data_IF_434273931551
#
_entry.id   IF_434273931551
#
_cell.length_a   1.000
_cell.length_b   1.000
_cell.length_c   1.000
_cell.angle_alpha   90.00
_cell.angle_beta   90.00
_cell.angle_gamma   90.00
#
_symmetry.space_group_name_H-M   'P 1'
#
loop_
_entity.id
_entity.type
_entity.pdbx_description
1 polymer ?
#
# COMPACT_ATOMS: atom_id res chain seq x y z
N UNK A 1 22.65 -6.35 16.20
CA UNK A 1 21.54 -6.40 16.69
C UNK A 1 20.35 -7.30 15.89
N UNK A 2 19.92 -8.16 16.13
CA UNK A 2 19.05 -8.89 15.45
C UNK A 2 17.82 -8.73 15.68
N UNK A 3 17.18 -7.95 14.99
CA UNK A 3 16.01 -6.83 15.11
C UNK A 3 14.83 -7.94 14.25
N UNK A 4 13.72 -8.41 15.77
CA UNK A 4 13.00 -9.31 14.94
C UNK A 4 12.19 -8.93 13.84
N UNK A 5 10.93 -9.73 13.26
CA UNK A 5 10.21 -8.94 12.11
C UNK A 5 9.52 -7.89 12.82
N UNK A 6 9.75 -6.50 11.78
CA UNK A 6 9.40 -5.26 11.94
C UNK A 6 7.66 -5.10 10.92
N UNK A 7 6.81 -5.19 11.90
CA UNK A 7 5.62 -4.58 10.72
C UNK A 7 5.40 -3.48 10.27
N UNK A 8 5.58 -3.73 8.51
CA UNK A 8 5.24 -2.11 8.05
C UNK A 8 3.68 -1.55 8.18
N UNK A 9 3.61 -0.16 8.90
CA UNK A 9 2.52 0.23 9.42
C UNK A 9 1.66 0.71 8.10
N UNK A 10 0.48 0.14 8.24
CA UNK A 10 -0.60 0.77 6.78
C UNK A 10 -0.50 2.16 6.79
N UNK A 11 -0.27 2.83 6.04
CA UNK A 11 -0.74 4.54 5.90
C UNK A 11 -1.91 4.41 5.04
N UNK A 12 -3.19 4.46 6.33
CA UNK A 12 -4.58 4.76 6.19
C UNK A 12 -4.49 5.86 7.03
N UNK A 13 -5.36 6.70 6.74
CA UNK A 13 -5.96 8.05 7.31
C UNK A 13 -6.75 7.29 8.58
N UNK A 14 -6.67 8.28 9.69
CA UNK A 14 -7.84 7.60 10.91
C UNK A 14 -9.79 8.10 10.25
N UNK A 15 -8.95 9.25 9.42
CA UNK A 15 -10.23 9.15 8.27
C UNK A 15 -10.96 8.40 7.81
N UNK A 16 -10.46 7.31 7.34
CA UNK A 16 -10.69 6.57 6.22
C UNK A 16 -11.61 5.26 7.22
N UNK A 17 -11.19 5.03 8.25
CA UNK A 17 -11.22 3.97 9.04
C UNK A 17 -12.51 4.87 9.55
N UNK A 18 -12.86 5.68 10.14
CA UNK A 18 -13.84 6.65 10.59
C UNK A 18 -15.13 6.59 9.22
N UNK A 19 -14.82 6.55 7.76
CA UNK A 19 -15.42 6.78 6.80
C UNK A 19 -15.88 5.22 6.90
N UNK A 20 -15.52 4.30 6.42
CA UNK A 20 -15.80 2.31 6.62
C UNK A 20 -16.23 2.43 8.14
N UNK A 21 -16.31 3.08 9.17
CA UNK A 21 -16.99 2.47 10.20
C UNK A 21 -18.33 3.31 9.65
N UNK A 22 -18.21 4.41 9.49
CA UNK A 22 -19.26 5.10 9.57
C UNK A 22 -20.51 4.30 8.33
N UNK A 23 -20.20 4.38 7.04
CA UNK A 23 -20.87 3.48 6.47
C UNK A 23 -20.95 2.40 6.81
N UNK A 24 -20.08 1.18 7.22
CA UNK A 24 -20.62 0.11 8.16
C UNK A 24 -21.96 0.03 9.12
N UNK A 25 -21.93 0.84 9.72
CA UNK A 25 -23.02 1.01 10.85
C UNK A 25 -24.22 1.46 10.27
N UNK A 26 -24.18 2.94 8.88
CA UNK A 26 -25.65 3.19 8.38
C UNK A 26 -25.92 2.13 7.50
N UNK A 27 -25.53 1.12 6.72
CA UNK A 27 -25.58 -0.54 6.33
C UNK A 27 -26.61 -0.72 7.27
N UNK A 28 -25.56 -1.08 8.60
CA UNK A 28 -26.30 -2.35 9.70
C UNK A 28 -27.83 -1.88 9.55
N UNK A 29 -28.19 -0.24 10.53
CA UNK A 29 -29.04 0.51 10.75
C UNK A 29 -30.12 0.14 9.31
N UNK A 30 -29.43 0.22 8.24
CA UNK A 30 -30.67 0.32 6.72
C UNK A 30 -31.00 -1.23 6.75
N UNK A 31 -29.95 -2.19 6.90
CA UNK A 31 -30.42 -3.76 6.73
C UNK A 31 -31.35 -4.46 8.50
N UNK A 32 -30.95 -3.37 9.49
CA UNK A 32 -32.24 -3.77 10.20
C UNK A 32 -33.35 -3.30 10.20
N UNK A 33 -33.62 -1.52 9.22
CA UNK A 33 -35.05 -1.16 8.89
C UNK A 33 -35.62 -2.16 7.94
N UNK A 34 -35.03 -2.71 6.88
CA UNK A 34 -35.50 -3.62 6.16
C UNK A 34 -35.86 -5.19 6.69
N UNK A 35 -35.15 -5.71 7.60
CA UNK A 35 -35.42 -6.29 8.35
C UNK A 35 -36.68 -6.55 8.98
N UNK A 36 -37.01 -5.41 9.82
CA UNK A 36 -38.78 -4.94 10.35
C UNK A 36 -39.51 -4.97 9.51
N UNK A 37 -39.26 -4.20 8.29
CA UNK A 37 -40.76 -3.37 7.63
C UNK A 37 -41.03 -4.29 6.28
N UNK A 38 -39.79 -5.09 5.81
CA UNK A 38 -40.02 -6.66 4.63
C UNK A 38 -39.77 -8.00 4.89
N UNK A 39 -40.59 -7.95 5.72
CA UNK A 39 -40.47 -9.57 6.65
C UNK A 39 -40.17 -10.37 5.46
N UNK A 40 -40.17 -10.61 3.84
CA UNK A 40 -40.28 -11.30 3.15
C UNK A 40 -38.72 -11.31 2.76
N UNK A 41 -38.14 -10.17 3.00
CA UNK A 41 -36.40 -10.07 2.37
C UNK A 41 -35.53 -10.37 3.85
N UNK A 42 -36.05 -10.51 4.75
CA UNK A 42 -35.36 -10.66 5.60
C UNK A 42 -34.26 -12.06 5.17
N UNK A 43 -34.71 -13.33 4.45
CA UNK A 43 -33.55 -14.40 4.56
C UNK A 43 -32.30 -13.78 3.42
N UNK A 44 -32.73 -12.35 2.50
CA UNK A 44 -31.90 -11.52 2.06
C UNK A 44 -30.85 -10.51 2.99
N UNK A 45 -31.46 -10.49 4.26
CA UNK A 45 -30.96 -9.33 5.00
C UNK A 45 -29.75 -10.57 5.71
N UNK A 46 -30.12 -11.41 6.33
CA UNK A 46 -29.30 -12.57 6.85
C UNK A 46 -28.36 -13.40 5.82
N UNK A 47 -28.19 -13.22 4.57
CA UNK A 47 -27.58 -13.60 4.05
C UNK A 47 -26.22 -12.35 3.71
N UNK A 48 -26.70 -11.22 3.26
CA UNK A 48 -26.00 -10.24 3.17
C UNK A 48 -25.08 -9.59 4.04
N UNK A 49 -25.71 -9.34 5.26
CA UNK A 49 -24.87 -9.19 6.59
C UNK A 49 -23.61 -10.02 6.47
N UNK A 50 -23.67 -11.21 6.78
CA UNK A 50 -22.52 -11.62 6.87
C UNK A 50 -21.42 -11.54 6.14
N UNK A 51 -22.18 -11.88 4.43
CA UNK A 51 -21.08 -11.44 3.29
C UNK A 51 -20.26 -10.32 3.26
N UNK A 52 -20.71 -9.02 3.94
CA UNK A 52 -20.28 -7.96 4.18
C UNK A 52 -19.34 -7.90 5.59
N UNK A 53 -19.92 -8.49 6.40
CA UNK A 53 -18.00 -9.01 7.45
C UNK A 53 -17.21 -9.27 7.43
N UNK A 54 -17.41 -10.47 6.10
CA UNK A 54 -16.58 -10.86 5.73
C UNK A 54 -15.82 -10.22 4.47
N UNK A 55 -16.05 -9.26 3.82
CA UNK A 55 -15.95 -8.61 2.96
C UNK A 55 -14.88 -7.71 3.60
N UNK A 56 -15.15 -6.99 4.76
CA UNK A 56 -14.68 -5.79 5.69
C UNK A 56 -13.62 -6.25 6.50
N UNK A 57 -13.78 -7.65 6.80
CA UNK A 57 -12.43 -8.32 7.25
C UNK A 57 -11.45 -9.07 6.73
N UNK A 58 -11.49 -8.77 5.00
CA UNK A 58 -10.50 -9.18 4.36
C UNK A 58 -10.13 -8.42 3.86
N UNK A 59 -10.79 -6.72 3.90
CA UNK A 59 -9.58 -5.96 3.40
C UNK A 59 -8.83 -5.40 4.75
N UNK A 60 -9.74 -5.34 5.64
CA UNK A 60 -8.65 -5.01 6.71
C UNK A 60 -7.40 -6.02 7.28
N UNK A 61 -7.51 -7.25 6.88
CA UNK A 61 -5.99 -8.46 7.31
C UNK A 61 -5.25 -8.45 5.81
N UNK A 62 -4.50 -7.29 5.75
CA UNK A 62 -3.64 -6.63 5.15
C UNK A 62 -2.28 -6.62 5.99
N UNK A 63 -1.38 -6.99 6.13
CA UNK A 63 0.18 -6.75 6.74
C UNK A 63 1.09 -7.12 5.76
N UNK A 64 1.93 -6.57 5.97
CA UNK A 64 3.42 -6.60 5.63
C UNK A 64 4.22 -6.88 6.68
N UNK A 65 5.41 -7.58 6.44
CA UNK A 65 6.37 -7.52 7.59
C UNK A 65 7.41 -7.75 7.03
N UNK A 66 8.57 -7.33 7.24
CA UNK A 66 9.86 -7.16 7.09
C UNK A 66 10.83 -7.96 7.92
N UNK A 67 11.95 -8.72 7.49
CA UNK A 67 13.29 -8.99 8.29
C UNK A 67 14.08 -8.33 8.06
N UNK A 68 14.62 -7.77 9.00
CA UNK A 68 16.31 -6.78 8.23
C UNK A 68 17.33 -7.86 8.35
N UNK A 69 17.22 -8.91 8.99
CA UNK A 69 18.05 -9.81 9.54
C UNK A 69 18.35 -11.04 8.29
N UNK A 70 17.09 -11.57 7.89
CA UNK A 70 17.13 -12.16 6.91
C UNK A 70 17.10 -11.98 5.55
N UNK A 71 16.35 -10.30 5.46
CA UNK A 71 15.74 -10.16 4.02
C UNK A 71 15.04 -10.62 2.98
N UNK A 72 13.97 -10.70 4.81
CA UNK A 72 12.55 -11.53 3.69
C UNK A 72 11.14 -10.38 4.34
N UNK A 73 10.57 -10.27 3.37
CA UNK A 73 9.66 -9.17 3.18
C UNK A 73 8.30 -10.38 3.00
N UNK A 74 7.65 -10.47 3.81
CA UNK A 74 6.61 -11.33 3.80
C UNK A 74 5.08 -10.52 3.94
N UNK A 75 4.29 -10.87 3.14
CA UNK A 75 3.02 -9.91 2.75
C UNK A 75 1.57 -10.92 3.15
N UNK A 76 0.79 -11.26 4.14
CA UNK A 76 0.06 -11.83 4.60
C UNK A 76 -1.23 -10.97 4.27
N UNK A 77 -2.10 -11.58 3.40
CA UNK A 77 -3.37 -11.55 2.73
C UNK A 77 -4.32 -12.90 3.11
N UNK A 78 -5.23 -11.96 4.18
CA UNK A 78 -6.38 -12.70 4.31
C UNK A 78 -5.58 -14.46 5.00
N UNK A 79 -4.66 -14.22 5.74
CA UNK A 79 -4.19 -15.55 6.31
C UNK A 79 -2.85 -16.71 5.35
N UNK A 80 -3.57 -15.85 3.96
CA UNK A 80 -2.31 -16.64 3.43
C UNK A 80 -1.15 -15.53 3.23
N UNK A 81 0.26 -16.19 3.58
CA UNK A 81 1.62 -15.23 3.86
C UNK A 81 2.33 -16.09 2.57
N UNK A 82 2.62 -14.53 1.74
CA UNK A 82 3.91 -14.84 0.71
C UNK A 82 4.91 -14.37 0.97
N UNK A 83 6.25 -14.92 1.61
CA UNK A 83 7.25 -14.22 1.56
C UNK A 83 8.21 -13.77 0.12
N UNK A 84 9.16 -12.98 0.48
CA UNK A 84 9.95 -12.80 -0.59
C UNK A 84 11.19 -12.39 -0.19
N UNK A 85 11.95 -13.58 -0.33
CA UNK A 85 12.91 -13.25 -0.03
C UNK A 85 14.35 -12.34 -0.96
N UNK A 86 14.98 -10.98 -0.59
CA UNK A 86 15.58 -10.30 -1.43
C UNK A 86 17.07 -10.51 -1.26
N UNK A 87 17.36 -11.05 -2.24
CA UNK A 87 18.49 -11.45 -3.24
C UNK A 87 19.15 -10.86 -3.98
N UNK A 88 20.47 -11.10 -4.75
CA UNK A 88 21.32 -9.87 -5.07
C UNK A 88 20.43 -10.31 -6.81
N UNK A 89 20.67 -9.09 -7.66
CA UNK A 89 19.62 -8.81 -8.81
C UNK A 89 18.11 -9.14 -8.53
N UNK A 90 17.47 -8.38 -7.46
CA UNK A 90 16.00 -7.91 -7.33
C UNK A 90 15.83 -6.97 -7.59
N UNK A 91 14.54 -6.66 -8.77
CA UNK A 91 14.63 -5.76 -9.20
C UNK A 91 13.58 -4.32 -7.75
N UNK A 92 14.46 -3.48 -7.78
CA UNK A 92 13.69 -2.23 -7.06
C UNK A 92 13.63 -1.23 -7.57
N UNK A 93 12.45 -0.50 -7.18
CA UNK A 93 12.10 0.43 -7.70
C UNK A 93 11.00 1.36 -7.05
N UNK A 94 10.96 2.52 -6.98
CA UNK A 94 9.84 3.21 -6.29
C UNK A 94 8.87 4.01 -7.48
N UNK A 95 7.86 3.33 -7.30
CA UNK A 95 6.36 3.25 -8.24
C UNK A 95 5.71 4.39 -7.89
N UNK A 96 5.18 5.57 -8.76
CA UNK A 96 3.75 6.06 -8.13
C UNK A 96 2.70 5.28 -8.71
N UNK A 97 1.90 4.80 -8.02
CA UNK A 97 0.51 4.35 -8.51
C UNK A 97 -0.82 4.98 -8.79
N UNK A 98 -0.70 6.32 -9.04
CA UNK A 98 -0.93 6.78 -9.84
C UNK A 98 -3.10 7.47 -9.04
N UNK A 99 -2.98 7.25 -7.53
CA UNK A 99 -3.19 7.28 -6.57
C UNK A 99 -3.00 8.21 -5.60
N UNK A 100 -1.81 9.10 -6.03
CA UNK A 100 -1.49 9.70 -4.84
C UNK A 100 -0.24 8.95 -3.91
N UNK A 101 -0.02 7.84 -4.19
CA UNK A 101 1.09 6.95 -3.70
C UNK A 101 2.38 6.78 -4.28
N UNK A 102 3.40 6.16 -3.55
CA UNK A 102 4.46 5.97 -3.79
C UNK A 102 4.69 4.37 -3.03
N UNK A 103 5.21 3.72 -4.16
CA UNK A 103 5.32 1.98 -3.86
C UNK A 103 6.74 1.93 -3.91
N UNK A 104 7.63 1.19 -3.07
CA UNK A 104 8.57 0.32 -2.83
C UNK A 104 8.36 -0.98 -3.73
N UNK A 105 8.43 -1.14 -5.14
CA UNK A 105 8.65 -2.28 -6.08
C UNK A 105 9.89 -3.66 -5.81
N UNK A 106 9.57 -4.66 -5.70
CA UNK A 106 10.27 -5.63 -5.01
C UNK A 106 9.72 -6.83 -6.14
N UNK A 107 10.91 -7.26 -6.76
CA UNK A 107 10.57 -8.34 -7.76
C UNK A 107 12.04 -9.27 -8.12
N UNK A 108 11.97 -10.43 -6.89
CA UNK A 108 13.30 -11.41 -6.98
C UNK A 108 13.20 -11.80 -8.69
N UNK A 109 14.60 -12.20 -8.72
CA UNK A 109 14.71 -12.94 -9.70
C UNK A 109 13.92 -14.28 -10.39
N UNK A 110 13.61 -14.38 -11.39
CA UNK A 110 12.67 -15.58 -11.65
C UNK A 110 11.26 -15.37 -10.68
N UNK A 111 10.80 -14.53 -10.34
CA UNK A 111 9.35 -13.86 -9.58
C UNK A 111 8.65 -13.13 -10.35
N UNK A 112 7.81 -14.14 -11.09
CA UNK A 112 6.24 -13.14 -12.17
C UNK A 112 5.90 -12.18 -11.57
N UNK A 113 5.56 -12.08 -10.06
CA UNK A 113 4.81 -10.05 -9.67
C UNK A 113 5.51 -9.89 -8.85
N UNK A 114 5.87 -8.49 -9.02
CA UNK A 114 5.87 -7.72 -8.33
C UNK A 114 5.43 -7.72 -6.40
N UNK A 115 5.88 -7.35 -5.79
CA UNK A 115 5.48 -7.23 -4.43
C UNK A 115 5.49 -5.40 -3.99
N UNK A 116 4.71 -4.95 -3.33
CA UNK A 116 4.76 -3.57 -3.43
C UNK A 116 4.71 -3.16 -2.05
N UNK A 117 5.74 -2.50 -1.24
CA UNK A 117 5.42 -1.75 0.22
C UNK A 117 5.11 -0.69 -0.48
N UNK A 118 4.13 -0.15 0.28
CA UNK A 118 3.38 1.58 0.35
C UNK A 118 4.53 2.47 1.33
N UNK A 119 5.06 3.44 0.73
CA UNK A 119 6.17 4.15 1.57
C UNK A 119 5.50 5.50 1.48
N UNK A 120 5.31 6.11 0.92
CA UNK A 120 4.45 7.81 0.90
C UNK A 120 2.94 8.07 0.58
N UNK A 121 2.46 8.36 1.19
CA UNK A 121 0.72 8.65 0.38
C UNK A 121 0.38 10.36 0.69
N UNK A 122 -0.18 11.10 -0.24
CA UNK A 122 0.30 11.49 -0.61
C UNK A 122 -1.75 12.06 -1.72
N UNK A 123 -2.69 12.11 -0.51
CA UNK A 123 -3.99 12.05 -1.17
C UNK A 123 -5.01 13.46 -0.52
N UNK A 124 -6.06 13.65 -0.89
CA UNK A 124 -6.37 14.55 0.06
C UNK A 124 -7.40 14.06 1.30
N UNK A 125 -6.87 12.63 1.60
CA UNK A 125 -7.34 12.29 2.59
C UNK A 125 -6.58 11.96 3.64
N UNK A 126 -5.24 11.79 3.12
CA UNK A 126 -3.62 10.94 3.82
C UNK A 126 -2.96 12.07 3.09
N UNK A 127 -2.24 12.10 3.81
CA UNK A 127 -0.25 12.89 3.84
C UNK A 127 0.76 12.02 5.32
N UNK A 128 0.94 11.23 4.44
CA UNK A 128 1.68 10.56 5.25
C UNK A 128 3.06 9.69 4.74
N UNK A 129 3.95 9.52 5.36
CA UNK A 129 4.70 9.19 5.10
C UNK A 129 5.56 7.23 6.26
N UNK A 130 6.09 6.63 5.63
CA UNK A 130 6.49 5.89 6.38
C UNK A 130 7.56 6.15 7.80
N UNK A 131 7.55 5.52 8.82
CA UNK A 131 8.75 6.05 10.17
C UNK A 131 10.24 5.98 9.30
N UNK A 132 10.49 6.96 10.04
CA UNK A 132 11.98 7.25 9.74
C UNK A 132 13.08 5.69 10.17
N UNK A 133 13.01 5.13 10.81
CA UNK A 133 13.04 3.71 11.60
C UNK A 133 13.30 2.98 10.66
N UNK A 134 12.22 2.75 9.76
CA UNK A 134 11.60 1.49 8.83
C UNK A 134 12.23 1.84 7.67
N UNK A 135 12.16 3.33 7.18
CA UNK A 135 12.99 3.65 6.34
C UNK A 135 14.54 3.40 5.59
N UNK A 136 15.06 3.78 6.89
CA UNK A 136 16.78 3.45 7.28
C UNK A 136 16.82 2.13 7.21
N UNK A 137 15.66 1.29 7.94
CA UNK A 137 15.97 -0.27 7.71
C UNK A 137 15.81 -0.79 6.66
N UNK A 138 14.54 -0.46 5.95
CA UNK A 138 14.74 -0.68 4.06
C UNK A 138 15.83 -0.76 3.27
N UNK A 139 16.39 0.52 3.50
CA UNK A 139 17.10 0.90 2.43
C UNK A 139 18.42 0.38 3.10
N UNK A 140 19.13 -0.01 4.35
CA UNK A 140 19.66 -0.63 4.62
C UNK A 140 20.12 -2.05 4.32
N UNK A 141 18.89 -2.81 4.44
CA UNK A 141 18.47 -4.30 3.65
C UNK A 141 18.82 -4.35 2.35
N UNK A 142 18.15 -3.37 1.60
CA UNK A 142 18.51 -3.72 0.14
C UNK A 142 19.66 -2.92 -0.11
N UNK A 143 20.48 -2.88 -0.09
CA UNK A 143 21.85 -2.40 -0.20
C UNK A 143 22.20 -3.51 0.60
N UNK A 144 22.14 -3.97 1.05
CA UNK A 144 23.31 -5.42 2.03
C UNK A 144 22.88 -7.18 1.17
N UNK A 145 21.34 -6.75 0.72
CA UNK A 145 20.79 -8.04 0.18
C UNK A 145 20.78 -7.68 -1.46
N UNK A 146 20.30 -6.48 -2.01
CA UNK A 146 19.90 -6.45 -3.18
C UNK A 146 21.17 -6.28 -4.23
N UNK A 147 22.27 -5.41 -4.06
CA UNK A 147 23.22 -5.53 -4.59
C UNK A 147 23.19 -4.09 -5.19
N UNK A 148 24.23 -3.52 -6.01
CA UNK A 148 24.58 -2.02 -6.22
C UNK A 148 23.62 -1.28 -7.95
N UNK A 149 22.89 -2.03 -8.14
CA UNK A 149 21.88 -1.28 -8.95
C UNK A 149 20.64 -0.88 -7.57
N UNK A 150 20.72 -1.06 -6.58
CA UNK A 150 19.21 -0.10 -5.51
C UNK A 150 20.27 0.91 -5.04
N UNK A 151 21.49 1.09 -5.65
CA UNK A 151 21.77 2.46 -4.93
C UNK A 151 21.16 3.67 -4.74
N UNK A 152 20.53 3.97 -6.03
CA UNK A 152 19.44 5.35 -5.66
C UNK A 152 18.85 5.07 -5.12
N UNK A 153 17.81 4.48 -5.09
CA UNK A 153 16.23 3.86 -4.26
C UNK A 153 16.91 3.93 -2.94
N UNK A 154 18.11 3.19 -2.32
CA UNK A 154 18.46 3.14 -1.18
C UNK A 154 18.88 4.52 -0.53
N UNK A 155 19.75 5.68 -1.78
CA UNK A 155 19.67 7.19 -2.02
C UNK A 155 18.23 7.95 -1.08
N UNK A 156 17.77 7.57 -2.00
CA UNK A 156 16.37 8.20 -1.74
C UNK A 156 15.58 7.86 -0.44
N UNK A 157 15.59 6.55 -0.39
CA UNK A 157 14.85 5.81 1.37
C UNK A 157 15.34 6.60 2.23
N UNK A 158 17.19 6.88 2.19
CA UNK A 158 17.60 7.34 3.04
C UNK A 158 17.23 9.18 3.54
N UNK A 159 17.67 9.93 2.16
CA UNK A 159 17.13 11.44 2.05
C UNK A 159 15.42 11.47 2.67
N UNK A 160 14.55 10.49 2.14
CA UNK A 160 13.25 10.25 2.94
C UNK A 160 13.19 9.99 4.28
N UNK A 161 13.99 9.28 5.24
CA UNK A 161 14.29 8.88 6.54
C UNK A 161 14.71 10.23 7.02
N UNK A 162 15.59 10.48 6.68
CA UNK A 162 16.44 12.26 7.27
C UNK A 162 15.32 13.12 7.45
N UNK A 163 14.66 13.49 5.95
CA UNK A 163 13.67 14.46 6.02
C UNK A 163 12.37 13.99 6.85
N UNK A 164 11.81 12.61 7.08
CA UNK A 164 10.87 12.84 7.92
C UNK A 164 11.51 12.60 9.53
N UNK A 165 12.63 12.25 9.95
CA UNK A 165 12.93 12.31 11.34
C UNK A 165 13.04 13.98 11.59
N UNK A 166 13.34 15.02 10.36
CA UNK A 166 13.50 16.20 10.70
C UNK A 166 12.35 17.23 10.98
N UNK A 167 11.22 16.08 10.69
CA UNK A 167 10.00 16.84 11.18
C UNK A 167 9.17 16.81 9.58
N UNK A 168 9.66 17.09 8.76
CA UNK A 168 9.09 16.96 7.65
C UNK A 168 8.55 16.34 6.90
N UNK A 169 7.43 16.92 6.34
CA UNK A 169 5.98 16.71 6.27
C UNK A 169 5.86 15.93 4.54
N UNK A 170 5.10 14.94 4.04
CA UNK A 170 4.49 14.57 3.32
C UNK A 170 4.77 15.29 2.12
N UNK A 171 4.22 16.32 1.90
CA UNK A 171 4.11 17.57 0.65
C UNK A 171 5.81 17.68 0.31
N UNK A 172 6.12 18.08 1.46
CA UNK A 172 7.46 18.37 1.34
C UNK A 172 8.99 17.72 1.29
N UNK A 173 8.03 16.35 1.00
CA UNK A 173 8.82 14.97 0.76
C UNK A 173 10.19 15.23 -0.53
N UNK A 174 11.02 15.01 -0.25
CA UNK A 174 11.98 14.58 -1.36
C UNK A 174 11.21 13.65 -2.37
N UNK A 175 10.58 12.55 -2.13
CA UNK A 175 9.94 12.20 -3.01
C UNK A 175 8.68 12.40 -3.66
N UNK A 176 8.10 13.20 -2.90
CA UNK A 176 7.03 14.16 -3.58
C UNK A 176 7.21 14.16 -4.92
N UNK A 177 8.08 14.78 -5.59
CA UNK A 177 8.59 14.87 -7.08
C UNK A 177 8.47 13.73 -7.85
N UNK A 178 8.65 12.35 -7.61
CA UNK A 178 8.13 11.35 -8.05
C UNK A 178 6.45 11.11 -8.38
N UNK A 179 5.95 11.26 -7.42
CA UNK A 179 4.55 11.64 -7.82
C UNK A 179 3.57 11.84 -8.46
N UNK A 180 4.20 13.52 -8.90
CA UNK A 180 3.80 14.51 -9.87
C UNK A 180 4.01 14.08 -11.15
N UNK A 181 5.45 13.15 -11.39
CA UNK A 181 5.76 13.09 -12.40
C UNK A 181 5.17 11.88 -13.14
N UNK A 182 4.58 11.08 -11.61
CA UNK A 182 3.62 9.37 -12.03
C UNK A 182 1.99 10.26 -12.42
N UNK A 183 1.86 10.79 -11.83
CA UNK A 183 0.32 11.49 -12.28
C UNK A 183 0.36 12.45 -13.67
N UNK A 184 1.27 12.85 -14.05
CA UNK A 184 1.58 13.63 -15.49
C UNK A 184 1.50 12.89 -16.43
N UNK A 185 2.53 11.59 -16.44
CA UNK A 185 2.71 10.32 -17.30
C UNK A 185 1.06 9.18 -17.11
N UNK A 186 0.75 9.29 -16.33
CA UNK A 186 -0.67 8.49 -16.34
C UNK A 186 -1.49 9.46 -17.30
N UNK A 187 -1.71 10.38 -16.97
CA UNK A 187 -2.79 11.74 -17.70
C UNK A 187 -2.41 11.30 -19.14
N UNK A 188 -1.20 11.50 -19.45
CA UNK A 188 -0.75 11.61 -20.64
C UNK A 188 -1.12 9.48 -21.25
N UNK A 189 -0.66 8.93 -20.82
CA UNK A 189 -1.04 7.54 -21.33
C UNK A 189 -2.97 6.90 -21.29
N UNK A 190 -3.43 7.80 -20.11
CA UNK A 190 -4.96 7.75 -20.35
C UNK A 190 -5.83 8.22 -21.51
N UNK A 191 -4.85 9.37 -21.88
CA UNK A 191 -5.21 10.37 -23.01
C UNK A 191 -5.31 9.81 -24.81
N UNK A 192 -4.17 9.21 -24.63
CA UNK A 192 -3.38 8.00 -25.63
C UNK A 192 -4.57 6.72 -25.76
N UNK A 193 -4.68 6.10 -24.99
CA UNK A 193 -6.08 5.12 -25.21
C UNK A 193 -7.53 5.05 -25.37
N UNK A 194 -8.18 6.95 -25.77
CA UNK A 194 -9.45 7.52 -26.08
C UNK A 194 -9.58 7.33 -26.91
N UNK A 195 -8.49 7.35 -28.15
CA UNK A 195 -8.49 7.08 -29.27
C UNK A 195 -8.37 5.64 -30.13
N UNK A 196 -9.00 4.93 -30.01
CA UNK A 196 -9.01 3.67 -30.78
C UNK A 196 -10.57 2.79 -30.78
N UNK A 197 -11.48 3.77 -31.44
CA UNK A 197 -13.16 3.22 -31.68
C UNK A 197 -14.05 4.03 -32.08
N UNK A 198 -13.02 4.09 -33.49
CA UNK A 198 -14.43 4.43 -34.42
C UNK A 198 -13.46 4.99 -35.56
N UNK A 199 -13.22 3.72 -36.58
CA UNK A 199 -13.86 3.98 -38.14
C UNK A 199 -13.42 2.75 -38.95
N UNK A 200 -14.78 2.54 -39.08
CA UNK A 200 -15.08 1.15 -40.19
C UNK A 200 -14.84 -0.02 -39.25
#
# INVERSE_FOLDING_TARGET
MTGGPVRVPELRSRSWYRWVTATFVAVLVMMAWVAVTQPENRVWVAVTLPLMGLWVTFLVRRSVTFDPGTGVVTRTVVGVSRELRLVPGTEVALVPNGAGALLLALRPPGARRRTYLLILSMTDYVEASQPPELLRGLADTLERFCGPATRAVVRQLREQADHVAGGGTARTSPLAALLTYGVLRAAKAGGAGGIVGHLD
#
